data_IF_183379944026
#
_entry.id   IF_183379944026
#
_cell.length_a   1.000
_cell.length_b   1.000
_cell.length_c   1.000
_cell.angle_alpha   90.00
_cell.angle_beta   90.00
_cell.angle_gamma   90.00
#
_symmetry.space_group_name_H-M   'P 1'
#
loop_
_entity.id
_entity.type
_entity.pdbx_description
1 polymer ?
#
# COMPACT_ATOMS: atom_id res chain seq x y z
N UNK A 1 23.99 46.71 0.35
CA UNK A 1 23.06 45.95 -0.81
C UNK A 1 22.93 44.51 -0.14
N UNK A 2 22.31 44.63 0.64
CA UNK A 2 21.97 43.42 1.70
C UNK A 2 21.37 41.99 1.23
N UNK A 3 22.49 41.30 1.30
CA UNK A 3 21.43 39.66 0.41
C UNK A 3 20.72 38.93 1.34
N UNK A 4 19.52 38.67 0.59
CA UNK A 4 18.05 38.28 1.36
C UNK A 4 19.10 36.66 1.62
N UNK A 5 18.62 36.63 2.40
CA UNK A 5 18.87 35.10 2.91
C UNK A 5 17.67 34.15 2.38
N UNK A 6 17.95 33.49 1.39
CA UNK A 6 16.98 32.56 0.48
C UNK A 6 16.45 32.04 1.72
N UNK A 7 14.93 31.84 2.03
CA UNK A 7 14.02 31.11 2.42
C UNK A 7 14.57 29.32 2.35
N UNK A 8 15.20 28.91 2.79
CA UNK A 8 15.38 27.27 2.70
C UNK A 8 14.56 26.76 2.45
N UNK A 9 14.21 26.16 1.42
CA UNK A 9 13.58 25.39 1.30
C UNK A 9 13.56 23.73 2.18
N UNK A 10 12.28 24.20 3.25
CA UNK A 10 12.46 23.10 4.35
C UNK A 10 11.66 21.61 3.26
N UNK A 11 12.49 20.64 2.93
CA UNK A 11 12.78 19.49 2.97
C UNK A 11 12.14 19.10 4.32
N UNK A 12 11.30 18.55 4.53
CA UNK A 12 10.14 18.08 5.68
C UNK A 12 11.00 16.60 6.36
N UNK A 13 11.84 16.78 6.94
CA UNK A 13 12.22 15.00 7.27
C UNK A 13 11.29 14.63 8.00
N UNK A 14 10.92 12.96 7.67
CA UNK A 14 9.65 12.28 8.05
C UNK A 14 10.52 11.69 9.34
N UNK A 15 11.17 11.76 9.38
CA UNK A 15 12.10 10.91 10.76
C UNK A 15 11.61 11.62 12.26
N UNK A 16 11.04 13.26 12.12
CA UNK A 16 10.83 13.50 13.17
C UNK A 16 8.83 13.17 13.47
N UNK A 17 8.08 12.76 12.30
CA UNK A 17 7.20 12.04 12.17
C UNK A 17 7.24 10.65 13.47
N UNK A 18 8.17 10.37 13.54
CA UNK A 18 8.19 9.09 14.25
C UNK A 18 9.41 9.28 15.75
N UNK A 19 10.03 10.44 15.68
CA UNK A 19 10.06 10.80 17.33
C UNK A 19 9.03 10.56 18.45
N UNK A 20 10.06 9.96 19.56
CA UNK A 20 8.66 9.64 20.77
C UNK A 20 7.92 10.90 21.55
N UNK A 21 7.72 12.20 20.63
CA UNK A 21 7.28 13.12 21.22
C UNK A 21 6.19 13.39 20.44
N UNK A 22 5.23 13.45 21.27
CA UNK A 22 3.78 13.70 21.60
C UNK A 22 2.81 14.00 20.01
N UNK A 23 3.54 14.94 19.54
CA UNK A 23 2.91 15.95 18.40
C UNK A 23 4.03 15.88 16.83
N UNK A 24 2.94 15.94 16.24
CA UNK A 24 3.34 16.03 14.82
C UNK A 24 2.67 17.08 14.19
N UNK A 25 3.40 18.17 13.14
CA UNK A 25 2.62 19.29 12.60
C UNK A 25 1.68 19.92 13.62
N UNK A 26 1.52 19.75 14.91
CA UNK A 26 0.46 19.96 15.92
C UNK A 26 -0.56 19.06 16.02
N UNK A 27 -0.61 17.87 15.14
CA UNK A 27 -1.21 16.77 15.33
C UNK A 27 -1.13 15.69 16.59
N UNK A 28 -2.04 14.67 16.98
CA UNK A 28 -1.05 13.66 17.98
C UNK A 28 -1.46 12.46 17.31
N UNK A 29 -1.10 11.44 17.61
CA UNK A 29 -0.87 10.41 16.89
C UNK A 29 -1.76 9.37 16.43
N UNK A 30 -3.05 10.05 17.57
CA UNK A 30 -3.85 9.43 16.75
C UNK A 30 -4.85 10.09 15.87
N UNK A 31 -4.47 10.75 15.30
CA UNK A 31 -4.73 11.56 13.95
C UNK A 31 -3.99 11.35 12.90
N UNK A 32 -3.61 10.39 12.80
CA UNK A 32 -2.66 9.71 11.41
C UNK A 32 -3.71 8.59 11.00
N UNK A 33 -3.66 8.42 9.67
CA UNK A 33 -4.80 8.10 8.98
C UNK A 33 -6.00 8.49 9.56
N UNK A 34 -6.44 9.40 9.64
CA UNK A 34 -7.83 9.51 9.46
C UNK A 34 -8.65 9.51 8.90
N UNK A 35 -9.53 8.59 8.25
CA UNK A 35 -10.61 8.76 7.30
C UNK A 35 -12.23 9.09 7.41
N UNK A 36 -12.34 9.87 8.56
CA UNK A 36 -13.06 10.76 9.00
C UNK A 36 -13.62 11.81 8.03
N UNK A 37 -14.60 11.45 7.28
CA UNK A 37 -15.22 12.69 6.10
C UNK A 37 -15.02 13.95 6.09
N UNK A 38 -14.74 15.32 5.81
CA UNK A 38 -14.68 16.31 6.37
C UNK A 38 -15.31 16.85 4.63
N UNK A 39 -16.29 17.37 4.12
CA UNK A 39 -17.16 17.81 2.88
C UNK A 39 -16.30 19.43 2.83
N UNK A 40 -15.37 19.72 3.82
CA UNK A 40 -14.68 21.06 3.35
C UNK A 40 -13.19 20.61 3.43
N UNK A 41 -12.43 19.35 3.47
CA UNK A 41 -11.31 18.92 3.51
C UNK A 41 -10.81 18.20 1.79
N UNK A 42 -10.24 18.76 1.58
CA UNK A 42 -9.56 18.75 -0.21
C UNK A 42 -9.25 17.64 -0.37
N UNK A 43 -8.51 16.77 0.50
CA UNK A 43 -7.80 15.51 0.98
C UNK A 43 -8.51 14.51 1.05
N UNK A 44 -9.40 14.97 2.19
CA UNK A 44 -10.41 13.49 2.89
C UNK A 44 -11.60 13.50 1.65
N UNK A 45 -11.34 14.47 0.71
CA UNK A 45 -12.50 14.31 -0.34
C UNK A 45 -11.78 13.13 -1.83
N UNK A 46 -10.88 13.44 -1.89
CA UNK A 46 -9.79 12.90 -2.42
C UNK A 46 -9.56 11.29 -2.90
N UNK A 47 -9.37 11.28 -1.12
CA UNK A 47 -8.77 9.53 -0.51
C UNK A 47 -10.32 9.44 -0.36
N UNK A 48 -11.24 9.81 -0.21
CA UNK A 48 -12.85 8.98 -0.15
C UNK A 48 -13.38 8.70 -1.78
N UNK A 49 -12.78 9.71 -2.95
CA UNK A 49 -13.00 9.19 -3.81
C UNK A 49 -12.34 8.08 -4.23
N UNK A 50 -11.05 8.11 -4.15
CA UNK A 50 -10.00 6.87 -4.32
C UNK A 50 -10.44 5.71 -4.21
N UNK A 51 -10.91 5.34 -2.75
CA UNK A 51 -11.23 4.34 -2.60
C UNK A 51 -13.03 3.97 -2.42
N UNK A 52 -13.74 5.20 -2.77
CA UNK A 52 -14.96 4.45 -3.28
C UNK A 52 -14.71 4.06 -4.58
N UNK A 53 -13.92 4.61 -5.78
CA UNK A 53 -13.73 4.07 -6.76
C UNK A 53 -13.29 2.42 -6.96
N UNK A 54 -12.09 2.29 -6.10
CA UNK A 54 -11.29 1.39 -6.02
C UNK A 54 -12.80 0.26 -5.51
N UNK A 55 -13.45 -0.20 -4.38
CA UNK A 55 -14.37 -0.79 -3.80
C UNK A 55 -15.15 -1.23 -5.06
N UNK A 56 -15.89 0.17 -5.29
CA UNK A 56 -17.13 0.12 -7.17
C UNK A 56 -16.31 -0.88 -7.79
N UNK A 57 -14.90 -0.63 -8.52
CA UNK A 57 -14.81 -1.06 -9.65
C UNK A 57 -13.99 -2.29 -9.36
N UNK A 58 -12.78 -2.43 -8.36
CA UNK A 58 -12.57 -3.68 -8.32
C UNK A 58 -13.22 -4.59 -8.20
N UNK A 59 -13.30 -5.93 -8.94
CA UNK A 59 -14.02 -7.23 -9.07
C UNK A 59 -13.21 -8.37 -8.97
N UNK A 60 -13.52 -9.12 -8.97
CA UNK A 60 -12.57 -10.46 -8.34
C UNK A 60 -12.12 -10.92 -10.25
N UNK A 61 -13.08 -10.92 -11.57
CA UNK A 61 -12.89 -11.00 -12.61
C UNK A 61 -11.87 -9.86 -12.96
N UNK A 62 -12.42 -9.07 -12.68
CA UNK A 62 -11.77 -7.73 -13.10
C UNK A 62 -9.88 -7.76 -12.78
N UNK A 63 -9.79 -7.95 -11.25
CA UNK A 63 -8.04 -8.14 -10.58
C UNK A 63 -7.70 -9.44 -11.57
N UNK A 64 -8.25 -10.05 -11.54
CA UNK A 64 -7.69 -11.63 -12.59
C UNK A 64 -7.38 -10.76 -13.89
N UNK A 65 -8.49 -10.26 -14.63
CA UNK A 65 -7.63 -9.53 -15.88
C UNK A 65 -6.37 -8.88 -15.97
N UNK A 66 -6.67 -7.93 -15.17
CA UNK A 66 -5.38 -6.84 -14.28
C UNK A 66 -4.24 -7.56 -14.16
N UNK A 67 -4.24 -8.48 -13.48
CA UNK A 67 -2.91 -9.79 -13.33
C UNK A 67 -2.64 -10.03 -14.14
N UNK A 68 -3.62 -11.03 -15.79
CA UNK A 68 -3.29 -11.12 -16.76
C UNK A 68 -2.79 -10.44 -17.32
N UNK A 69 -2.85 -9.44 -17.45
CA UNK A 69 -2.47 -7.99 -18.51
C UNK A 69 -0.97 -7.91 -17.81
N UNK A 70 -0.72 -7.11 -16.80
CA UNK A 70 0.62 -6.31 -16.19
C UNK A 70 1.50 -7.18 -16.27
N UNK A 71 1.05 -8.70 -15.69
CA UNK A 71 2.13 -9.92 -15.36
C UNK A 71 2.58 -10.45 -16.64
N UNK A 72 1.98 -10.04 -17.56
CA UNK A 72 3.33 -10.17 -19.21
C UNK A 72 4.52 -9.19 -18.87
N UNK A 73 4.64 -7.84 -17.99
CA UNK A 73 6.42 -7.05 -17.91
C UNK A 73 6.69 -6.97 -19.07
N UNK A 74 5.77 -6.61 -19.93
CA UNK A 74 5.92 -5.92 -21.05
C UNK A 74 5.25 -4.28 -21.57
N UNK A 75 4.81 -3.46 -20.29
CA UNK A 75 4.98 -2.80 -20.62
C UNK A 75 5.63 -1.39 -20.52
N UNK A 76 6.85 -1.43 -19.70
CA UNK A 76 8.17 -0.69 -19.78
C UNK A 76 9.46 -1.78 -19.61
N UNK A 77 10.39 -0.80 -19.78
CA UNK A 77 12.05 -1.33 -19.28
C UNK A 77 12.48 -0.55 -18.58
N UNK A 78 13.08 -0.70 -17.18
CA UNK A 78 13.63 0.51 -16.32
C UNK A 78 14.53 0.19 -15.50
N UNK A 79 15.54 0.23 -14.94
CA UNK A 79 16.49 0.31 -14.06
C UNK A 79 15.16 0.63 -12.48
N UNK A 80 16.13 0.03 -11.71
CA UNK A 80 15.38 0.32 -10.18
C UNK A 80 15.46 2.00 -10.26
N UNK A 81 16.11 2.89 -10.06
CA UNK A 81 16.44 4.05 -10.22
C UNK A 81 15.95 5.02 -11.26
N UNK A 82 15.52 4.38 -12.54
CA UNK A 82 14.73 5.08 -13.01
C UNK A 82 13.08 5.22 -13.22
N UNK A 83 13.02 4.00 -12.28
CA UNK A 83 11.25 3.50 -12.04
C UNK A 83 10.75 4.70 -10.79
N UNK A 84 12.37 4.88 -9.34
CA UNK A 84 11.59 5.49 -8.17
C UNK A 84 11.53 7.43 -8.89
N UNK A 85 12.66 7.42 -9.64
CA UNK A 85 12.68 9.43 -10.21
C UNK A 85 11.44 9.30 -10.76
N UNK A 86 10.52 7.97 -12.28
CA UNK A 86 9.49 8.33 -12.29
C UNK A 86 8.66 9.32 -11.33
N UNK A 87 8.49 8.24 -9.88
CA UNK A 87 7.66 8.45 -8.49
C UNK A 87 7.68 10.04 -8.47
N UNK A 88 8.61 10.63 -8.44
CA UNK A 88 8.90 12.35 -8.51
C UNK A 88 7.78 12.96 -8.42
N UNK A 89 6.89 12.53 -10.18
CA UNK A 89 5.84 13.30 -10.68
C UNK A 89 4.64 12.72 -10.10
N UNK A 90 4.66 11.88 -8.99
CA UNK A 90 3.49 10.77 -8.25
C UNK A 90 2.95 11.44 -7.02
N UNK A 91 1.95 12.30 -6.46
CA UNK A 91 1.09 12.13 -5.47
C UNK A 91 -0.15 11.15 -5.15
N UNK A 92 -0.02 10.37 -4.10
CA UNK A 92 -0.52 9.50 -3.78
C UNK A 92 -2.26 9.99 -3.02
N UNK A 93 -2.96 9.08 -4.06
CA UNK A 93 -4.09 10.08 -3.68
C UNK A 93 -5.21 9.72 -2.85
N UNK A 94 -5.27 8.18 -2.20
CA UNK A 94 -5.22 7.50 -0.78
C UNK A 94 -4.24 8.03 -0.13
N UNK A 95 -3.84 8.39 0.03
CA UNK A 95 -2.87 8.77 1.52
C UNK A 95 -3.54 10.43 1.87
N UNK A 96 -3.94 10.36 3.47
CA UNK A 96 -4.79 11.79 3.87
C UNK A 96 -3.39 11.98 4.77
N UNK A 97 -2.52 11.53 4.85
CA UNK A 97 -1.33 12.48 5.30
C UNK A 97 -0.77 12.86 4.87
N UNK A 98 -0.27 13.12 3.45
CA UNK A 98 1.32 13.00 2.88
C UNK A 98 0.92 13.34 1.69
N UNK A 99 0.77 14.75 1.01
CA UNK A 99 0.50 15.65 0.02
C UNK A 99 2.55 15.99 -0.74
N UNK A 100 3.21 14.70 -0.35
CA UNK A 100 4.66 14.85 -0.99
C UNK A 100 4.90 14.19 -1.91
N UNK A 101 5.83 13.83 -3.23
CA UNK A 101 6.04 13.38 -4.12
C UNK A 101 6.60 12.19 -3.64
N UNK A 102 6.39 10.97 -4.15
CA UNK A 102 6.03 9.58 -3.32
C UNK A 102 7.52 9.06 -3.53
N UNK A 103 8.56 9.67 -4.37
CA UNK A 103 10.19 9.44 -3.96
C UNK A 103 10.81 10.09 -2.49
N UNK A 104 10.04 10.93 -1.81
CA UNK A 104 10.32 11.27 -0.57
C UNK A 104 9.93 10.75 0.24
N UNK A 105 8.66 9.83 0.31
CA UNK A 105 8.33 9.11 1.06
C UNK A 105 9.23 7.43 0.82
N UNK A 106 9.83 6.83 -0.20
CA UNK A 106 10.61 5.94 -0.24
C UNK A 106 11.65 6.13 -0.01
N UNK A 107 12.59 7.27 0.17
CA UNK A 107 14.00 7.63 0.82
C UNK A 107 13.69 7.94 2.62
N UNK A 108 12.72 8.49 2.88
CA UNK A 108 12.12 8.62 3.97
C UNK A 108 11.84 7.17 5.17
N UNK A 109 11.33 6.43 4.34
CA UNK A 109 11.65 4.89 4.78
C UNK A 109 12.39 4.10 5.10
N UNK A 110 13.37 4.19 3.77
CA UNK A 110 14.61 3.48 3.31
C UNK A 110 15.57 3.84 4.37
N UNK A 111 15.58 5.40 4.91
CA UNK A 111 16.81 5.97 5.64
C UNK A 111 16.07 5.90 7.33
N UNK A 112 14.67 5.42 7.59
CA UNK A 112 13.89 5.43 9.23
C UNK A 112 14.97 3.68 9.52
N UNK A 113 14.70 3.07 8.44
CA UNK A 113 15.47 1.13 8.70
C UNK A 113 16.78 1.31 8.24
N UNK A 114 17.45 2.67 7.81
CA UNK A 114 19.04 2.45 7.90
C UNK A 114 19.72 2.70 9.32
N UNK A 115 18.87 3.42 10.01
CA UNK A 115 19.02 3.79 11.26
C UNK A 115 18.69 3.20 12.50
N UNK A 116 17.57 2.35 12.21
CA UNK A 116 16.75 1.26 13.14
C UNK A 116 18.07 -0.10 13.16
N UNK A 117 17.99 -0.37 11.52
CA UNK A 117 18.62 -1.00 11.27
C UNK A 117 19.63 -1.51 10.51
N UNK A 118 21.36 -0.19 10.86
CA UNK A 118 22.10 -0.57 10.06
C UNK A 118 22.54 -1.44 9.19
N UNK A 119 22.84 -2.95 10.26
CA UNK A 119 23.37 -3.89 9.21
C UNK A 119 22.88 -4.97 8.48
N UNK A 120 21.41 -4.39 8.06
CA UNK A 120 20.59 -4.96 7.35
C UNK A 120 19.75 -4.45 6.36
N UNK A 121 21.07 -4.12 5.29
CA UNK A 121 20.94 -3.62 3.39
C UNK A 121 19.86 -3.89 3.21
N UNK A 122 19.32 -5.17 2.63
CA UNK A 122 18.18 -5.76 2.18
C UNK A 122 16.90 -4.95 2.90
N UNK A 123 16.95 -4.97 4.05
CA UNK A 123 16.17 -4.00 4.23
C UNK A 123 15.74 -2.43 3.98
N UNK A 124 16.52 -1.74 4.15
CA UNK A 124 17.01 -0.98 3.77
C UNK A 124 16.20 -0.26 2.37
N UNK A 125 16.82 -1.40 1.70
CA UNK A 125 16.18 -1.47 -0.03
C UNK A 125 14.74 -1.67 0.05
N UNK A 126 14.33 -3.09 0.61
CA UNK A 126 12.69 -2.82 0.87
C UNK A 126 12.41 -1.47 1.18
N UNK A 127 12.79 -0.50 2.09
CA UNK A 127 11.85 0.63 2.37
C UNK A 127 12.32 1.39 1.03
N UNK A 128 13.08 1.51 0.76
CA UNK A 128 13.55 2.66 -0.48
C UNK A 128 12.57 1.60 -1.81
N UNK A 129 11.75 0.74 -2.15
CA UNK A 129 11.68 0.14 -2.98
C UNK A 129 9.73 -0.19 -3.28
N UNK A 130 9.32 -0.37 -1.87
CA UNK A 130 8.32 -1.00 -1.75
C UNK A 130 6.87 -0.39 -2.30
N UNK A 131 6.97 0.94 -2.65
CA UNK A 131 6.06 1.47 -3.43
C UNK A 131 6.45 2.11 -4.38
N UNK A 132 7.44 1.11 -5.43
CA UNK A 132 8.03 1.17 -6.62
C UNK A 132 6.73 0.58 -7.66
N UNK A 133 6.14 -0.60 -7.26
CA UNK A 133 5.08 -0.54 -7.56
C UNK A 133 3.82 0.36 -8.93
N UNK A 134 3.77 1.69 -8.01
CA UNK A 134 3.28 2.86 -8.26
C UNK A 134 3.64 3.58 -9.59
N UNK A 135 4.11 3.00 -10.22
CA UNK A 135 4.89 3.52 -11.80
C UNK A 135 3.87 3.27 -13.07
N UNK A 136 3.07 2.34 -12.36
CA UNK A 136 1.62 1.35 -12.59
C UNK A 136 0.68 2.90 -13.59
N UNK A 137 0.71 4.13 -12.42
CA UNK A 137 -0.06 5.23 -13.12
C UNK A 137 0.44 5.95 -14.22
N UNK A 138 1.85 5.70 -14.52
CA UNK A 138 2.12 6.72 -15.61
C UNK A 138 2.02 5.81 -16.93
N UNK A 139 1.38 4.75 -16.94
CA UNK A 139 1.32 3.83 -18.16
C UNK A 139 -0.21 3.38 -18.60
N UNK A 140 -1.10 4.34 -17.50
CA UNK A 140 -2.62 4.67 -17.76
C UNK A 140 -3.91 4.26 -17.16
N UNK A 141 -2.82 3.49 -15.80
CA UNK A 141 -3.51 3.11 -14.84
C UNK A 141 -4.04 4.44 -13.70
N UNK A 142 -5.29 4.34 -13.69
CA UNK A 142 -5.81 5.35 -12.59
C UNK A 142 -5.55 4.96 -10.93
N UNK A 143 -5.41 5.70 -10.05
CA UNK A 143 -4.38 5.78 -8.77
C UNK A 143 -5.59 4.51 -8.44
N UNK A 144 -6.79 4.25 -8.27
CA UNK A 144 -7.43 3.14 -7.26
C UNK A 144 -7.54 1.85 -7.72
N UNK A 145 -6.62 1.59 -9.19
CA UNK A 145 -6.25 0.33 -9.80
C UNK A 145 -4.49 0.30 -9.10
N UNK A 146 -3.99 1.01 -8.50
CA UNK A 146 -2.92 1.25 -8.22
C UNK A 146 -2.04 1.27 -6.55
N UNK A 147 -3.11 2.33 -5.77
CA UNK A 147 -3.06 2.83 -4.53
C UNK A 147 -3.46 2.42 -3.57
N UNK A 148 -3.36 2.65 -2.01
CA UNK A 148 -4.55 2.20 -1.33
C UNK A 148 -4.76 0.57 -0.09
N UNK A 149 -5.28 0.96 0.82
CA UNK A 149 -5.45 -0.49 1.27
C UNK A 149 -5.86 -1.63 0.58
N UNK A 150 -5.33 -2.54 0.54
CA UNK A 150 -5.32 -3.89 0.22
C UNK A 150 -6.70 -4.60 0.57
N UNK A 151 -7.34 -5.74 0.01
CA UNK A 151 -8.21 -6.05 0.69
C UNK A 151 -8.71 -7.83 -0.53
N UNK A 152 -9.23 -8.96 0.27
CA UNK A 152 -9.07 -10.17 -0.36
C UNK A 152 -10.44 -9.56 -1.13
N UNK A 153 -10.02 -10.52 -2.45
CA UNK A 153 -11.20 -10.85 -3.81
C UNK A 153 -11.90 -11.98 -3.60
N UNK A 154 -13.26 -11.84 -4.15
CA UNK A 154 -13.48 -13.32 -3.60
C UNK A 154 -14.10 -13.88 -2.69
N UNK A 155 -14.43 -13.27 -1.21
CA UNK A 155 -14.65 -13.34 -0.42
C UNK A 155 -15.49 -12.32 0.25
N UNK A 156 -16.49 -12.22 1.63
CA UNK A 156 -16.54 -11.37 1.86
C UNK A 156 -15.90 -10.35 2.54
N UNK A 157 -16.11 -8.95 2.46
CA UNK A 157 -15.62 -8.18 2.76
C UNK A 157 -15.33 -7.92 4.17
N UNK A 158 -14.21 -7.47 4.97
CA UNK A 158 -14.52 -7.43 6.66
C UNK A 158 -14.54 -6.05 7.10
N UNK A 159 -15.09 -5.61 8.06
CA UNK A 159 -15.44 -4.33 8.82
C UNK A 159 -14.29 -3.41 8.75
N UNK A 160 -13.00 -4.17 8.68
CA UNK A 160 -12.07 -2.38 9.36
C UNK A 160 -11.38 -2.05 7.59
N UNK A 161 -11.89 -2.74 6.74
CA UNK A 161 -11.94 -2.28 5.78
C UNK A 161 -11.91 -0.64 5.26
N UNK A 162 -11.59 0.39 4.90
CA UNK A 162 -11.50 1.53 4.88
C UNK A 162 -13.04 2.15 4.56
N UNK A 163 -14.01 3.22 4.72
CA UNK A 163 -15.27 3.32 4.57
C UNK A 163 -16.12 1.92 4.75
N UNK A 164 -16.02 0.60 4.95
CA UNK A 164 -16.65 0.07 5.25
C UNK A 164 -17.58 -0.65 3.90
N UNK A 165 -18.91 -0.93 4.66
CA UNK A 165 -19.86 -2.00 3.54
C UNK A 165 -20.69 -0.50 2.55
N UNK A 166 -20.47 0.62 2.92
CA UNK A 166 -21.00 1.53 2.43
C UNK A 166 -20.21 1.73 1.20
N UNK A 167 -19.16 1.46 1.09
CA UNK A 167 -17.92 1.88 -0.29
C UNK A 167 -18.15 1.02 -1.07
N UNK A 168 -18.96 -0.15 -0.56
CA UNK A 168 -18.72 -1.55 -1.97
C UNK A 168 -19.87 -1.91 -2.24
N UNK A 169 -21.13 -0.56 -1.99
CA UNK A 169 -22.55 -0.72 -1.94
C UNK A 169 -22.61 -1.13 -3.50
N UNK A 170 -22.08 -0.77 -4.41
CA UNK A 170 -22.05 -0.43 -6.30
C UNK A 170 -21.11 -1.42 -6.72
N UNK A 171 -20.41 -2.01 -5.77
CA UNK A 171 -19.85 -3.35 -6.31
C UNK A 171 -20.49 -4.75 -7.02
N UNK A 172 -20.27 -5.43 -8.11
CA UNK A 172 -21.31 -6.53 -8.11
C UNK A 172 -21.26 -7.99 -7.50
N UNK A 173 -19.92 -7.44 -6.95
CA UNK A 173 -19.40 -9.07 -6.28
C UNK A 173 -20.10 -9.04 -4.26
N UNK A 174 -20.27 -7.89 -4.02
CA UNK A 174 -20.90 -7.81 -3.06
C UNK A 174 -22.45 -8.80 -3.16
N UNK A 175 -23.19 -9.12 -4.30
CA UNK A 175 -24.49 -9.58 -4.04
C UNK A 175 -24.51 -11.04 -4.60
N UNK A 176 -22.58 -11.19 -5.31
CA UNK A 176 -22.86 -12.38 -5.65
C UNK A 176 -22.81 -13.80 -4.70
N UNK A 177 -23.13 -14.59 -5.08
CA UNK A 177 -23.49 -15.73 -3.66
C UNK A 177 -22.28 -16.48 -3.95
N UNK A 178 -21.40 -16.43 -4.51
CA UNK A 178 -20.07 -17.08 -4.58
C UNK A 178 -18.69 -16.16 -3.88
N UNK A 179 -19.11 -15.22 -3.47
CA UNK A 179 -17.99 -14.15 -3.32
C UNK A 179 -18.22 -13.73 -1.84
N UNK A 180 -19.82 -13.24 -1.33
CA UNK A 180 -20.20 -12.64 -0.59
C UNK A 180 -20.44 -13.58 0.82
N UNK A 181 -19.66 -14.14 1.18
CA UNK A 181 -19.55 -15.71 1.98
C UNK A 181 -18.63 -15.55 2.60
N UNK A 182 -18.03 -16.07 3.99
CA UNK A 182 -17.00 -16.27 4.97
C UNK A 182 -15.94 -16.17 4.13
N UNK A 183 -16.28 -17.13 3.52
CA UNK A 183 -14.86 -17.92 2.42
C UNK A 183 -14.91 -17.59 1.28
N UNK A 184 -16.39 -17.64 0.87
CA UNK A 184 -15.93 -16.97 -0.54
C UNK A 184 -16.08 -18.02 -1.59
N UNK A 185 -14.86 -18.73 -2.55
CA UNK A 185 -14.27 -19.50 -3.32
C UNK A 185 -13.04 -19.68 -2.61
N UNK A 186 -12.53 -19.35 -1.17
CA UNK A 186 -11.44 -19.81 -0.38
C UNK A 186 -11.67 -21.12 0.44
N UNK A 187 -10.43 -21.42 0.87
CA UNK A 187 -10.97 -22.80 1.74
C UNK A 187 -10.84 -21.93 3.30
N UNK A 188 -11.27 -22.84 4.34
CA UNK A 188 -10.64 -22.16 5.64
C UNK A 188 -9.11 -22.67 5.59
N UNK A 189 -8.52 -21.72 6.68
CA UNK A 189 -7.13 -21.91 6.89
C UNK A 189 -6.36 -22.40 5.50
N UNK A 190 -6.37 -21.66 4.01
CA UNK A 190 -6.00 -22.15 3.26
C UNK A 190 -4.46 -21.48 3.27
N UNK A 191 -3.88 -20.57 3.54
CA UNK A 191 -3.01 -19.82 3.96
C UNK A 191 -2.94 -18.27 3.36
N UNK A 192 -2.65 -16.85 3.65
CA UNK A 192 -2.61 -15.31 2.96
C UNK A 192 -2.59 -15.39 2.13
N UNK A 193 -1.26 -16.42 1.13
CA UNK A 193 -0.11 -16.86 -0.31
C UNK A 193 -1.58 -16.93 -1.38
N UNK A 194 -2.53 -17.70 -0.86
CA UNK A 194 -3.79 -18.27 -1.32
C UNK A 194 -4.96 -17.20 -1.78
N UNK A 195 -4.65 -16.22 -1.16
CA UNK A 195 -5.44 -15.12 -1.46
C UNK A 195 -5.36 -14.31 -2.49
N UNK A 196 -6.44 -13.91 -3.04
CA UNK A 196 -5.78 -12.59 -4.59
C UNK A 196 -6.64 -12.04 -3.73
N UNK A 197 -6.10 -10.49 -3.59
CA UNK A 197 -6.05 -9.18 -3.10
C UNK A 197 -6.44 -8.47 -4.16
N UNK A 198 -6.86 -7.54 -3.86
CA UNK A 198 -6.98 -6.25 -4.95
C UNK A 198 -6.21 -6.03 -5.60
N UNK A 199 -6.21 -5.81 -6.80
CA UNK A 199 -5.07 -5.09 -7.91
C UNK A 199 -4.23 -3.80 -7.37
N UNK A 200 -3.07 -3.95 -7.16
CA UNK A 200 -2.01 -2.46 -6.90
C UNK A 200 -0.53 -2.51 -6.75
N UNK A 201 0.06 -1.88 -6.15
CA UNK A 201 1.44 -1.65 -5.94
C UNK A 201 2.27 -2.97 -5.83
N UNK A 202 2.09 -3.82 -4.30
CA UNK A 202 1.92 -4.59 -3.69
C UNK A 202 2.40 -5.91 -4.51
N UNK A 203 1.10 -6.34 -4.77
CA UNK A 203 0.98 -7.64 -5.53
C UNK A 203 1.90 -7.45 -7.04
N UNK A 204 1.56 -5.71 -7.66
CA UNK A 204 2.51 -5.91 -8.96
C UNK A 204 4.24 -5.83 -8.84
N UNK A 205 4.48 -5.26 -7.79
CA UNK A 205 6.01 -5.14 -7.73
C UNK A 205 6.24 -6.70 -6.54
N UNK A 206 5.63 -7.37 -6.07
CA UNK A 206 6.06 -9.07 -5.78
C UNK A 206 6.22 -9.43 -7.17
N UNK A 207 5.70 -9.53 -7.96
CA UNK A 207 5.87 -10.39 -9.41
C UNK A 207 6.45 -9.56 -9.96
N UNK A 208 7.25 -8.28 -10.08
CA UNK A 208 8.35 -7.75 -10.63
C UNK A 208 9.61 -8.36 -9.95
N UNK A 209 9.44 -8.54 -8.58
CA UNK A 209 10.84 -8.82 -7.91
C UNK A 209 11.17 -10.51 -8.63
N UNK A 210 9.77 -11.18 -8.27
CA UNK A 210 10.13 -12.70 -8.12
C UNK A 210 10.41 -12.92 -9.84
N UNK A 211 10.01 -12.16 -10.88
CA UNK A 211 10.05 -12.50 -12.16
C UNK A 211 11.40 -12.23 -12.75
N UNK A 212 12.16 -10.93 -12.11
CA UNK A 212 13.76 -10.15 -12.74
C UNK A 212 14.68 -11.11 -11.72
N UNK A 213 14.24 -12.56 -11.01
CA UNK A 213 14.95 -13.26 -9.74
C UNK A 213 15.82 -12.72 -8.56
N UNK A 214 15.58 -11.81 -8.49
CA UNK A 214 16.01 -10.56 -6.96
C UNK A 214 16.40 -11.29 -6.01
N UNK A 215 17.35 -11.15 -5.73
CA UNK A 215 18.50 -11.51 -3.99
C UNK A 215 17.33 -11.30 -2.75
N UNK A 216 16.72 -10.44 -2.63
CA UNK A 216 15.57 -10.03 -1.43
C UNK A 216 14.95 -11.61 -1.37
N UNK A 217 15.37 -11.34 0.59
CA UNK A 217 14.92 -12.68 1.30
C UNK A 217 13.31 -12.77 0.95
N UNK A 218 12.59 -13.79 1.27
CA UNK A 218 11.23 -14.15 1.23
C UNK A 218 11.10 -13.06 2.53
N UNK A 219 11.11 -12.62 3.00
CA UNK A 219 10.75 -11.66 4.27
C UNK A 219 10.45 -10.66 4.04
N UNK A 220 11.26 -9.54 3.37
CA UNK A 220 11.30 -8.71 1.89
C UNK A 220 10.23 -8.36 0.82
N UNK A 221 10.10 -9.60 0.52
CA UNK A 221 9.16 -10.03 -0.49
C UNK A 221 7.75 -10.33 0.29
N UNK A 222 7.51 -10.63 1.28
CA UNK A 222 6.03 -10.60 2.19
C UNK A 222 5.88 -8.79 2.61
N UNK A 223 6.63 -8.41 3.21
CA UNK A 223 6.45 -7.12 3.83
C UNK A 223 6.26 -6.51 2.51
N UNK A 224 6.72 -6.61 0.92
CA UNK A 224 5.98 -5.46 0.10
C UNK A 224 4.74 -5.67 -0.63
N UNK A 225 4.72 -7.78 -0.58
CA UNK A 225 3.61 -7.99 -0.73
C UNK A 225 2.30 -7.60 -0.31
N UNK A 226 2.13 -7.16 0.74
CA UNK A 226 1.26 -7.21 1.95
C UNK A 226 1.15 -5.93 3.22
N UNK A 227 2.09 -4.91 2.70
CA UNK A 227 2.69 -3.81 3.16
C UNK A 227 1.21 -2.94 3.22
N UNK A 228 0.17 -3.03 2.27
CA UNK A 228 -0.98 -2.55 2.14
C UNK A 228 -1.84 -3.09 2.76
N UNK A 229 -2.48 -4.33 2.91
CA UNK A 229 -3.10 -5.31 3.32
C UNK A 229 -3.75 -4.71 5.17
N UNK A 230 -3.71 -3.63 5.04
CA UNK A 230 -4.04 -3.18 7.14
C UNK A 230 -5.24 -3.73 7.33
N UNK A 231 -6.23 -4.70 6.52
CA UNK A 231 -7.59 -5.44 7.50
C UNK A 231 -6.72 -6.27 8.18
N UNK A 232 -5.68 -6.68 7.72
CA UNK A 232 -5.18 -8.52 8.15
C UNK A 232 -4.42 -8.03 9.14
N UNK A 233 -2.80 -6.98 8.84
CA UNK A 233 -1.92 -6.83 9.37
C UNK A 233 -2.35 -5.62 11.08
N UNK A 234 -3.36 -5.23 10.82
CA UNK A 234 -3.37 -3.79 11.94
C UNK A 234 -4.85 -4.21 12.18
N UNK A 235 -6.25 -4.30 11.29
CA UNK A 235 -7.90 -4.41 11.41
C UNK A 235 -8.19 -6.12 12.60
N UNK A 236 -7.26 -7.08 12.36
CA UNK A 236 -7.54 -8.27 12.97
C UNK A 236 -8.04 -9.00 12.25
N UNK A 237 -8.67 -8.26 10.68
CA UNK A 237 -9.62 -9.11 9.98
C UNK A 237 -8.67 -10.50 9.31
N UNK A 238 -9.51 -11.24 8.21
CA UNK A 238 -8.89 -12.60 7.42
C UNK A 238 -7.98 -13.11 8.20
N UNK A 239 -8.08 -13.32 9.55
CA UNK A 239 -7.16 -14.42 10.67
C UNK A 239 -7.81 -15.99 10.06
N UNK A 240 -8.43 -16.04 9.81
CA UNK A 240 -9.67 -17.33 9.45
C UNK A 240 -8.70 -18.19 8.28
N UNK A 241 -8.26 -17.02 7.29
CA UNK A 241 -7.46 -17.72 6.50
C UNK A 241 -5.97 -18.23 6.62
N UNK A 242 -5.25 -17.43 7.35
CA UNK A 242 -4.44 -18.36 8.18
C UNK A 242 -4.21 -19.88 7.98
N UNK A 243 -2.89 -19.97 7.95
CA UNK A 243 -2.03 -21.35 8.12
C UNK A 243 -1.48 -21.24 8.93
N UNK A 244 -0.91 -21.93 9.48
CA UNK A 244 0.15 -22.68 10.30
C UNK A 244 1.79 -22.12 9.90
N UNK A 245 1.86 -21.01 10.50
CA UNK A 245 3.33 -20.20 9.82
C UNK A 245 2.78 -18.88 8.84
N UNK A 246 1.97 -18.65 9.03
CA UNK A 246 1.43 -17.38 8.30
C UNK A 246 2.05 -16.35 9.25
N UNK A 247 1.78 -16.33 10.47
CA UNK A 247 2.55 -15.68 11.65
C UNK A 247 3.35 -15.16 11.61
N UNK A 248 4.40 -15.54 10.66
CA UNK A 248 5.96 -15.13 10.23
C UNK A 248 5.58 -13.90 9.64
N UNK A 249 4.86 -14.43 8.38
CA UNK A 249 4.48 -13.25 7.11
C UNK A 249 4.00 -11.98 7.56
N UNK A 250 2.94 -12.54 9.03
CA UNK A 250 2.58 -10.89 9.93
C UNK A 250 2.96 -10.30 10.29
N UNK A 251 4.12 -10.90 11.38
CA UNK A 251 5.32 -10.44 11.63
C UNK A 251 6.57 -9.97 11.16
N UNK A 252 6.49 -10.24 9.70
CA UNK A 252 7.61 -9.29 8.89
C UNK A 252 6.71 -7.87 8.28
N UNK A 253 5.37 -8.69 8.16
CA UNK A 253 4.56 -7.18 7.80
C UNK A 253 4.81 -6.13 8.51
N UNK A 254 4.59 -6.79 9.75
CA UNK A 254 4.46 -5.56 10.94
C UNK A 254 5.35 -4.90 11.10
N UNK A 255 6.48 -5.62 11.45
CA UNK A 255 7.98 -4.93 11.66
C UNK A 255 8.22 -3.93 10.53
N UNK A 256 8.04 -4.21 9.29
CA UNK A 256 7.56 -3.42 8.43
C UNK A 256 6.85 -1.90 8.16
N UNK A 257 5.79 -2.51 8.95
CA UNK A 257 4.95 -1.09 9.54
C UNK A 257 5.86 -0.58 10.29
N UNK A 258 6.30 -0.50 10.96
CA UNK A 258 6.30 0.30 12.44
C UNK A 258 7.54 1.06 11.95
N UNK A 259 8.36 0.78 10.79
CA UNK A 259 9.80 1.70 11.01
C UNK A 259 9.40 2.82 9.72
#
# INVERSE_FOLDING_TARGET
MKVKESEKASLLDPSVLLRPEAVYNGKPIEAFRSYEFDENDAIQQRVRRTYYNMHTEQTYELVKAKMAEWLKFNHFKATVKEALIKLNDFVDESDPDIDLPNIVHAFQTAEQIRRDHPDNDWFQLVGLIHDMGKVMVFYGEPQWWVTGDTFPMGCKWGPSIVYGDDSFKNNPDTYNPKYNTKYGIYKPNCGIEELTLSWGHDEYLYRVLKHNKTRIPQEGLWMIRYHSFYPWHAGGDYSYFMKEGDEKIKEAVLKFNSD
#
